data_IF_544376205721
#
_entry.id   IF_544376205721
#
_cell.length_a   1.000
_cell.length_b   1.000
_cell.length_c   1.000
_cell.angle_alpha   90.00
_cell.angle_beta   90.00
_cell.angle_gamma   90.00
#
_symmetry.space_group_name_H-M   'P 1'
#
loop_
_entity.id
_entity.type
_entity.pdbx_description
1 polymer ?
#
# COMPACT_ATOMS: atom_id res chain seq x y z
N UNK A 1 -10.57 -0.45 -12.06
CA UNK A 1 -9.49 -1.36 -11.24
C UNK A 1 -10.42 -1.74 -10.13
N UNK A 2 -10.66 -2.99 -9.84
CA UNK A 2 -11.02 -3.07 -8.21
C UNK A 2 -10.13 -3.37 -7.65
N UNK A 3 -9.79 -2.63 -6.55
CA UNK A 3 -8.68 -3.59 -5.46
C UNK A 3 -9.42 -3.21 -4.12
N UNK A 4 -8.46 -3.85 -2.83
CA UNK A 4 -8.99 -3.63 -1.43
C UNK A 4 -8.27 -3.86 -0.81
N UNK A 5 -8.23 -2.94 0.30
CA UNK A 5 -7.16 -2.88 1.63
C UNK A 5 -7.45 -3.54 2.17
N UNK A 6 -6.88 -4.19 2.70
CA UNK A 6 -6.81 -5.13 4.03
C UNK A 6 -6.16 -4.46 5.26
N UNK A 7 -6.68 -3.29 6.45
CA UNK A 7 -5.66 -3.18 7.35
C UNK A 7 -5.78 -4.20 8.54
N UNK A 8 -5.18 -4.61 9.07
CA UNK A 8 -4.52 -5.74 10.38
C UNK A 8 -3.92 -5.02 11.18
N UNK A 9 -3.88 -5.48 12.39
CA UNK A 9 -2.66 -5.73 13.60
C UNK A 9 -2.31 -4.27 13.72
N UNK A 10 -3.65 -3.44 14.29
CA UNK A 10 -3.68 -1.85 14.29
C UNK A 10 -3.20 -1.89 15.66
N UNK A 11 -1.59 -1.28 16.13
CA UNK A 11 -0.96 -0.63 16.94
C UNK A 11 -0.66 0.97 17.26
N UNK A 12 -1.61 1.39 17.46
CA UNK A 12 -1.66 2.81 17.90
C UNK A 12 -1.17 3.43 19.51
N UNK A 13 -0.74 4.38 19.54
CA UNK A 13 -0.53 5.47 20.92
C UNK A 13 -1.04 6.37 20.50
N UNK A 14 -1.64 6.79 21.89
CA UNK A 14 -2.37 8.34 21.35
C UNK A 14 -1.78 9.13 22.77
N UNK A 15 -1.82 10.43 22.47
CA UNK A 15 -1.38 11.72 23.12
C UNK A 15 -2.46 12.83 22.93
N UNK A 16 -3.27 13.45 23.58
CA UNK A 16 -4.35 14.12 23.27
C UNK A 16 -4.70 13.99 21.67
N UNK A 17 -4.21 15.10 21.28
CA UNK A 17 -4.65 15.17 19.65
C UNK A 17 -3.83 14.75 18.24
N UNK A 18 -2.95 13.71 19.18
CA UNK A 18 -2.14 12.71 18.11
C UNK A 18 -1.95 11.68 18.40
N UNK A 19 -2.04 10.55 17.59
CA UNK A 19 -1.86 9.37 17.63
C UNK A 19 -0.43 9.18 16.43
N UNK A 20 0.09 8.12 16.99
CA UNK A 20 1.43 7.16 15.94
C UNK A 20 1.04 6.22 16.47
N UNK A 21 1.30 5.52 14.90
CA UNK A 21 0.93 3.91 15.26
C UNK A 21 1.43 3.06 13.99
N UNK A 22 1.55 2.34 13.52
CA UNK A 22 1.48 0.89 13.04
C UNK A 22 0.33 0.33 12.51
N UNK A 23 0.62 -0.67 11.13
CA UNK A 23 -0.57 -1.33 11.37
C UNK A 23 -0.19 -2.36 10.23
N UNK A 24 -0.36 -3.91 9.84
CA UNK A 24 -0.35 -4.25 8.45
C UNK A 24 -0.98 -4.01 7.73
N UNK A 25 -0.94 -4.68 6.50
CA UNK A 25 -1.63 -3.91 4.98
C UNK A 25 -0.82 -5.26 4.18
N UNK A 26 -2.30 -5.32 3.28
CA UNK A 26 -2.49 -6.26 2.31
C UNK A 26 -3.45 -5.81 1.09
N UNK A 27 -2.77 -5.92 0.10
CA UNK A 27 -3.53 -4.82 -1.20
C UNK A 27 -3.93 -6.39 -1.83
N UNK A 28 -5.42 -6.13 -2.27
CA UNK A 28 -5.77 -6.93 -3.06
C UNK A 28 -6.15 -6.45 -4.42
N UNK A 29 -6.65 -7.03 -5.65
CA UNK A 29 -6.59 -6.74 -6.94
C UNK A 29 -7.64 -7.77 -7.74
N UNK A 30 -8.70 -7.22 -7.82
CA UNK A 30 -9.81 -8.31 -8.64
C UNK A 30 -9.01 -8.42 -10.16
N UNK A 31 -8.57 -9.67 -10.83
CA UNK A 31 -8.66 -9.99 -11.94
C UNK A 31 -9.44 -10.50 -12.87
N UNK A 32 -9.63 -11.47 -13.95
CA UNK A 32 -10.20 -12.24 -14.41
C UNK A 32 -9.74 -13.43 -13.50
N UNK A 33 -9.03 -14.08 -13.58
CA UNK A 33 -8.77 -14.93 -12.79
C UNK A 33 -8.84 -15.08 -11.05
N UNK A 34 -9.79 -14.05 -10.82
CA UNK A 34 -10.35 -13.83 -9.28
C UNK A 34 -8.95 -12.93 -8.34
N UNK A 35 -9.30 -12.66 -6.91
CA UNK A 35 -8.60 -11.85 -6.68
C UNK A 35 -7.08 -12.40 -6.18
N UNK A 36 -5.65 -11.28 -7.02
CA UNK A 36 -4.57 -11.49 -6.38
C UNK A 36 -4.07 -10.32 -5.41
N UNK A 37 -2.97 -10.85 -4.70
CA UNK A 37 -2.33 -10.11 -4.04
C UNK A 37 -1.56 -9.15 -4.59
N UNK A 38 -1.67 -7.72 -4.67
CA UNK A 38 -1.03 -6.90 -5.34
C UNK A 38 0.12 -6.30 -4.67
N UNK A 39 0.16 -5.99 -3.19
CA UNK A 39 1.19 -5.73 -2.21
C UNK A 39 0.65 -6.26 -1.34
N UNK A 40 1.54 -6.07 0.15
CA UNK A 40 1.55 -6.13 1.66
C UNK A 40 3.06 -5.82 2.13
N UNK A 41 2.93 -4.35 3.33
CA UNK A 41 3.64 -4.09 3.88
C UNK A 41 3.29 -3.35 5.50
N UNK A 42 3.93 -2.44 6.03
CA UNK A 42 3.18 -2.13 7.55
C UNK A 42 2.90 -0.52 6.90
N UNK A 43 1.62 0.07 7.22
CA UNK A 43 1.31 1.78 7.37
C UNK A 43 2.43 2.12 8.74
N UNK A 44 2.85 2.97 8.17
CA UNK A 44 3.24 4.08 9.53
C UNK A 44 2.59 5.40 9.71
N UNK A 45 2.23 5.33 10.78
CA UNK A 45 1.24 6.52 10.36
C UNK A 45 1.64 7.40 11.50
N UNK A 46 0.87 8.95 11.19
CA UNK A 46 0.45 10.11 12.49
C UNK A 46 -0.72 10.59 12.10
N UNK A 47 -1.51 10.75 13.04
CA UNK A 47 -3.30 11.34 12.98
C UNK A 47 -2.90 12.21 13.54
N UNK A 48 -3.86 12.90 13.55
CA UNK A 48 -4.06 14.43 14.25
C UNK A 48 -5.87 14.54 14.26
N UNK A 49 -6.52 15.20 15.83
CA UNK A 49 -7.26 14.87 16.06
C UNK A 49 -7.63 16.85 15.85
N UNK A 50 -8.56 16.63 14.60
CA UNK A 50 -8.90 18.59 14.49
C UNK A 50 -10.66 18.47 14.38
N UNK A 51 -11.08 19.37 15.52
CA UNK A 51 -12.65 19.75 15.00
C UNK A 51 -13.26 18.64 15.79
N UNK A 52 -12.75 17.91 16.72
CA UNK A 52 -12.96 16.31 17.17
C UNK A 52 -13.03 15.02 16.44
N UNK A 53 -12.53 15.47 15.46
CA UNK A 53 -12.33 14.41 14.21
C UNK A 53 -10.95 14.07 13.66
N UNK A 54 -10.12 12.19 13.97
CA UNK A 54 -9.07 12.52 13.84
C UNK A 54 -9.04 12.06 12.20
N UNK A 55 -8.23 12.70 11.97
CA UNK A 55 -7.54 12.10 10.34
C UNK A 55 -5.94 11.89 9.81
N UNK A 56 -5.63 10.80 8.99
CA UNK A 56 -4.48 10.70 8.67
C UNK A 56 -3.66 12.15 8.40
N UNK A 57 -2.69 12.41 9.26
CA UNK A 57 -1.91 13.66 8.82
C UNK A 57 -0.74 13.09 7.69
N UNK A 58 -0.20 12.10 8.06
CA UNK A 58 1.30 11.41 7.13
C UNK A 58 0.90 9.88 7.77
N UNK A 59 0.99 8.99 6.41
CA UNK A 59 0.74 7.46 6.35
C UNK A 59 2.28 6.88 5.68
N UNK A 60 3.46 6.73 5.64
CA UNK A 60 4.14 5.90 4.87
C UNK A 60 3.50 4.17 4.95
N UNK A 61 3.79 4.21 3.72
CA UNK A 61 3.51 2.31 3.80
C UNK A 61 5.37 1.82 3.47
N UNK A 62 5.48 0.77 4.24
CA UNK A 62 6.86 -0.23 3.82
C UNK A 62 6.47 -1.16 3.07
N UNK A 63 6.83 -1.23 2.00
CA UNK A 63 6.28 -2.46 1.20
C UNK A 63 7.30 -3.53 2.29
N UNK A 64 6.62 -5.12 1.95
CA UNK A 64 7.65 -6.25 1.71
C UNK A 64 7.97 -6.60 0.43
N UNK A 65 8.94 -7.10 0.84
CA UNK A 65 9.24 -7.57 -0.65
C UNK A 65 8.48 -9.29 -1.09
N UNK A 66 6.96 -9.07 -1.87
CA UNK A 66 6.42 -10.27 -2.41
C UNK A 66 7.49 -11.20 -3.22
N UNK A 67 8.16 -11.91 -2.67
CA UNK A 67 9.38 -12.81 -3.22
C UNK A 67 8.31 -13.79 -3.79
N UNK A 68 7.72 -13.60 -5.11
CA UNK A 68 7.15 -14.71 -6.21
C UNK A 68 8.61 -15.43 -6.63
N UNK A 69 9.89 -15.05 -6.38
CA UNK A 69 11.12 -15.28 -7.03
C UNK A 69 12.20 -15.51 -6.01
N UNK A 70 13.22 -16.51 -5.33
CA UNK A 70 13.82 -15.72 -4.43
C UNK A 70 14.63 -15.69 -5.60
N UNK A 71 15.11 -15.70 -6.45
CA UNK A 71 16.23 -15.00 -7.51
C UNK A 71 16.02 -13.50 -7.99
N UNK A 72 14.59 -13.61 -7.99
CA UNK A 72 14.24 -11.84 -8.50
C UNK A 72 13.08 -11.31 -7.83
N UNK A 73 13.75 -10.35 -7.14
CA UNK A 73 12.97 -9.25 -6.10
C UNK A 73 12.22 -8.23 -6.77
N UNK A 74 10.73 -8.51 -7.36
CA UNK A 74 10.22 -7.90 -8.09
C UNK A 74 8.69 -7.90 -6.90
N UNK A 75 8.14 -6.70 -6.99
CA UNK A 75 7.14 -6.24 -6.05
C UNK A 75 5.87 -6.30 -6.46
N UNK A 76 6.11 -7.59 -7.67
CA UNK A 76 4.58 -7.81 -8.30
C UNK A 76 5.07 -9.43 -8.45
N UNK A 77 4.18 -10.34 -7.69
CA UNK A 77 4.54 -11.59 -7.66
C UNK A 77 3.86 -12.50 -8.96
N UNK A 78 2.36 -11.65 -9.49
CA UNK A 78 1.70 -12.53 -10.32
C UNK A 78 1.83 -11.99 -11.76
N UNK A 79 1.92 -12.46 -12.47
CA UNK A 79 1.91 -12.10 -14.09
C UNK A 79 0.64 -11.04 -14.12
N UNK A 80 -0.84 -11.92 -13.79
CA UNK A 80 -2.27 -10.70 -14.12
C UNK A 80 -1.53 -9.73 -13.59
N UNK A 81 -1.06 -9.32 -12.22
CA UNK A 81 -1.17 -8.07 -11.76
C UNK A 81 0.25 -7.73 -12.24
N UNK A 82 1.06 -7.74 -13.13
CA UNK A 82 2.28 -7.43 -13.33
C UNK A 82 1.71 -6.34 -14.85
N UNK A 83 0.99 -7.35 -15.16
CA UNK A 83 -0.03 -6.55 -16.70
C UNK A 83 -0.47 -5.01 -16.39
N UNK A 84 -1.49 -5.38 -15.11
CA UNK A 84 -1.87 -3.96 -14.75
C UNK A 84 -1.20 -3.34 -13.89
N UNK A 85 -0.27 -3.12 -13.33
CA UNK A 85 0.30 -2.48 -12.64
C UNK A 85 1.04 -1.99 -14.03
N UNK A 86 2.03 -2.45 -14.79
CA UNK A 86 2.70 -1.85 -16.72
C UNK A 86 1.64 -0.77 -16.40
N UNK A 87 0.36 -1.39 -17.07
CA UNK A 87 -0.57 0.51 -17.38
C UNK A 87 -0.53 1.21 -16.62
N UNK A 88 -0.10 1.08 -15.17
CA UNK A 88 -0.15 2.35 -13.72
C UNK A 88 0.87 2.86 -14.51
N UNK A 89 2.01 2.14 -14.20
CA UNK A 89 3.49 2.72 -14.64
C UNK A 89 3.55 4.06 -15.82
N UNK A 90 2.54 3.01 -17.00
CA UNK A 90 2.98 3.90 -18.41
C UNK A 90 1.78 4.85 -18.19
N UNK A 91 0.75 5.24 -17.37
CA UNK A 91 0.17 5.91 -17.25
C UNK A 91 0.55 7.36 -16.16
N UNK A 92 1.49 7.03 -15.55
CA UNK A 92 2.09 7.74 -14.11
C UNK A 92 3.34 7.99 -14.88
N UNK A 93 4.17 7.85 -15.87
CA UNK A 93 5.28 8.53 -16.41
C UNK A 93 4.55 9.40 -17.80
N UNK A 94 3.45 8.85 -18.30
CA UNK A 94 2.90 10.15 -19.35
C UNK A 94 2.22 11.26 -18.73
N UNK A 95 1.55 11.32 -17.09
CA UNK A 95 1.42 12.09 -16.30
C UNK A 95 2.52 13.53 -15.63
N UNK A 96 3.86 12.45 -16.14
CA UNK A 96 4.97 13.10 -15.53
C UNK A 96 5.15 13.06 -14.24
N UNK A 97 4.24 12.06 -13.80
CA UNK A 97 4.37 11.61 -11.88
C UNK A 97 6.01 11.07 -11.67
N UNK A 98 6.78 11.29 -11.44
CA UNK A 98 7.62 10.39 -10.39
C UNK A 98 7.47 9.71 -9.61
N UNK A 99 7.34 7.91 -9.78
CA UNK A 99 6.68 7.13 -8.86
C UNK A 99 8.70 7.14 -8.35
N UNK A 100 9.32 7.41 -7.00
CA UNK A 100 10.79 7.12 -6.62
C UNK A 100 10.58 5.68 -6.11
N UNK A 101 11.49 5.00 -7.17
CA UNK A 101 11.71 3.18 -6.83
C UNK A 101 12.28 3.21 -5.39
N UNK A 102 11.31 3.05 -4.34
CA UNK A 102 11.54 2.57 -2.48
C UNK A 102 11.15 1.65 -2.11
#
# INVERSE_FOLDING_TARGET
MRGRHLTTDLLYEVDGDVATGRSASVVTLATAAGYKILGSGEYQDRLIKQDGQWRIAYRRLRNDRLVSDPSVAVNVADADVAAVVGHLLAAARRLGTQMSDT
#
